data_IF_179893187365
#
_entry.id   IF_179893187365
#
_cell.length_a   1.000
_cell.length_b   1.000
_cell.length_c   1.000
_cell.angle_alpha   90.00
_cell.angle_beta   90.00
_cell.angle_gamma   90.00
#
_symmetry.space_group_name_H-M   'P 1'
#
loop_
_entity.id
_entity.type
_entity.pdbx_description
1 polymer ?
#
# COMPACT_ATOMS: atom_id res chain seq x y z
N UNK A 1 -7.52 7.98 -18.92
CA UNK A 1 -6.46 8.60 -19.78
C UNK A 1 -6.80 10.00 -20.12
N UNK A 2 -8.26 10.35 -20.28
CA UNK A 2 -8.64 11.83 -20.70
C UNK A 2 -8.22 12.95 -19.58
N UNK A 3 -7.52 12.45 -18.72
CA UNK A 3 -7.39 13.20 -17.23
C UNK A 3 -8.33 13.49 -16.33
N UNK A 4 -9.68 13.22 -16.45
CA UNK A 4 -10.66 12.98 -15.65
C UNK A 4 -10.35 12.08 -14.88
N UNK A 5 -9.97 12.52 -13.77
CA UNK A 5 -9.69 11.42 -12.28
C UNK A 5 -11.01 11.28 -11.55
N UNK A 6 -12.05 12.21 -11.45
CA UNK A 6 -13.31 12.36 -10.59
C UNK A 6 -14.02 11.21 -11.51
N UNK A 7 -14.66 11.45 -12.28
CA UNK A 7 -15.43 10.59 -12.98
C UNK A 7 -14.60 9.23 -13.12
N UNK A 8 -13.38 9.07 -13.56
CA UNK A 8 -13.11 7.96 -13.49
C UNK A 8 -12.59 7.21 -12.14
N UNK A 9 -12.90 7.96 -10.75
CA UNK A 9 -12.79 7.25 -9.70
C UNK A 9 -14.77 7.05 -9.25
N UNK A 10 -15.64 7.58 -10.04
CA UNK A 10 -17.21 7.19 -9.71
C UNK A 10 -17.36 6.05 -10.32
N UNK A 11 -16.64 5.43 -11.77
CA UNK A 11 -17.03 4.35 -12.38
C UNK A 11 -16.35 2.94 -11.37
N UNK A 12 -15.44 3.44 -10.91
CA UNK A 12 -14.75 2.15 -10.17
C UNK A 12 -15.42 2.32 -9.11
N UNK A 13 -15.87 3.34 -8.07
CA UNK A 13 -17.21 3.17 -6.84
C UNK A 13 -18.51 2.42 -7.16
N UNK A 14 -18.78 2.51 -8.32
CA UNK A 14 -19.52 1.29 -9.13
C UNK A 14 -19.49 0.27 -9.52
N UNK A 15 -18.54 0.17 -10.02
CA UNK A 15 -18.02 -1.35 -10.21
C UNK A 15 -17.71 -2.24 -9.05
N UNK A 16 -16.99 -1.37 -7.97
CA UNK A 16 -16.66 -1.49 -6.46
C UNK A 16 -17.86 -2.26 -6.30
N UNK A 17 -19.04 -1.13 -6.04
CA UNK A 17 -20.95 -2.03 -5.59
C UNK A 17 -20.87 -3.12 -6.62
N UNK A 18 -20.61 -3.57 -7.41
CA UNK A 18 -20.90 -4.71 -8.15
C UNK A 18 -20.73 -5.88 -7.67
N UNK A 19 -19.47 -6.07 -6.81
CA UNK A 19 -18.67 -7.39 -6.39
C UNK A 19 -18.26 -6.66 -5.08
N UNK A 20 -18.70 -6.52 -4.33
CA UNK A 20 -18.29 -5.62 -2.94
C UNK A 20 -17.11 -6.70 -1.99
N UNK A 21 -16.81 -8.51 -2.86
CA UNK A 21 -16.31 -9.08 -1.97
C UNK A 21 -14.71 -9.22 -2.53
N UNK A 22 -14.19 -8.56 -4.38
CA UNK A 22 -13.34 -8.64 -4.77
C UNK A 22 -12.33 -7.11 -4.09
N UNK A 23 -11.64 -8.00 -3.67
CA UNK A 23 -10.26 -6.99 -3.26
C UNK A 23 -9.75 -6.44 -4.38
N UNK A 24 -9.00 -6.99 -5.62
CA UNK A 24 -8.95 -6.71 -6.42
C UNK A 24 -9.35 -5.22 -7.23
N UNK A 25 -10.44 -5.10 -7.26
CA UNK A 25 -11.64 -4.43 -7.94
C UNK A 25 -11.71 -2.64 -6.64
N UNK A 26 -11.67 -3.27 -5.09
CA UNK A 26 -12.14 -2.42 -3.95
C UNK A 26 -10.08 -1.80 -4.24
N UNK A 27 -8.68 -2.41 -4.28
CA UNK A 27 -7.66 -1.30 -4.27
C UNK A 27 -7.75 -0.74 -5.73
N UNK A 28 -8.27 -1.12 -6.75
CA UNK A 28 -8.07 -0.02 -7.78
C UNK A 28 -9.22 1.22 -7.74
N UNK A 29 -10.30 0.91 -7.01
CA UNK A 29 -11.22 2.15 -6.43
C UNK A 29 -10.67 2.80 -5.72
N UNK A 30 -9.79 2.42 -4.72
CA UNK A 30 -8.63 3.39 -3.79
C UNK A 30 -7.92 4.13 -5.13
N UNK A 31 -7.23 3.19 -5.45
CA UNK A 31 -6.30 3.76 -6.22
C UNK A 31 -6.99 5.48 -7.06
N UNK A 32 -7.52 5.17 -7.28
CA UNK A 32 -8.44 5.77 -8.40
C UNK A 32 -8.91 7.46 -7.43
N UNK A 33 -9.46 6.99 -6.60
CA UNK A 33 -9.52 7.81 -5.14
C UNK A 33 -8.43 8.93 -4.83
N UNK A 34 -7.63 7.97 -4.71
CA UNK A 34 -6.47 8.31 -4.22
C UNK A 34 -5.82 9.55 -5.18
N UNK A 35 -6.04 9.09 -6.71
CA UNK A 35 -5.33 9.88 -8.10
C UNK A 35 -6.23 11.07 -8.45
N UNK A 36 -8.05 11.03 -7.90
CA UNK A 36 -8.65 12.52 -7.48
C UNK A 36 -8.27 12.79 -6.12
N UNK A 37 -7.65 13.05 -6.01
CA UNK A 37 -7.03 12.91 -4.54
C UNK A 37 -8.37 13.31 -3.18
N UNK A 38 -9.25 12.57 -3.29
CA UNK A 38 -9.96 12.01 -2.47
C UNK A 38 -9.73 11.30 -1.48
N UNK A 39 -8.52 11.47 -0.15
CA UNK A 39 -7.75 10.67 0.63
C UNK A 39 -9.22 10.27 1.15
N UNK A 40 -9.63 11.21 2.31
CA UNK A 40 -10.68 10.57 2.87
C UNK A 40 -11.43 9.25 2.28
N UNK A 41 -12.69 9.13 1.48
CA UNK A 41 -12.74 8.11 0.84
C UNK A 41 -11.93 6.74 -0.06
N UNK A 42 -11.11 7.18 -0.31
CA UNK A 42 -9.81 6.48 -0.30
C UNK A 42 -9.55 5.50 0.72
N UNK A 43 -9.59 6.04 1.98
CA UNK A 43 -9.03 5.77 3.58
C UNK A 43 -10.57 4.62 3.42
N UNK A 44 -11.81 4.78 3.61
CA UNK A 44 -12.96 4.18 3.81
C UNK A 44 -12.98 3.02 2.98
N UNK A 45 -13.03 3.39 1.86
CA UNK A 45 -13.19 2.26 0.42
C UNK A 45 -11.58 0.92 1.19
N UNK A 46 -10.75 1.52 1.20
CA UNK A 46 -9.40 0.93 1.50
C UNK A 46 -9.80 -0.21 3.28
N UNK A 47 -10.58 0.83 3.81
CA UNK A 47 -11.06 0.21 5.35
C UNK A 47 -11.70 -0.97 5.14
N UNK A 48 -12.35 -1.05 4.10
CA UNK A 48 -13.40 -2.29 3.65
C UNK A 48 -12.44 -3.61 3.76
N UNK A 49 -11.13 -3.61 3.33
CA UNK A 49 -10.64 -5.11 3.50
C UNK A 49 -9.34 -5.20 4.57
N UNK A 50 -9.65 -4.01 5.78
CA UNK A 50 -8.57 -4.02 7.11
C UNK A 50 -8.99 -4.47 8.00
N UNK A 51 -8.71 -4.86 9.36
CA UNK A 51 -9.26 -4.94 10.92
C UNK A 51 -9.76 -4.34 11.26
N UNK A 52 -10.96 -3.89 11.38
CA UNK A 52 -12.27 -3.50 12.41
C UNK A 52 -10.95 -2.64 13.55
N UNK A 53 -10.32 -2.90 14.46
CA UNK A 53 -9.95 -2.26 15.15
C UNK A 53 -8.56 -1.66 15.27
N UNK A 54 -8.23 -0.93 13.86
CA UNK A 54 -7.01 -0.33 13.64
C UNK A 54 -7.59 0.44 12.23
N UNK A 55 -6.85 1.76 12.38
CA UNK A 55 -6.96 2.94 11.50
C UNK A 55 -6.65 2.00 9.75
N UNK A 56 -7.22 1.52 8.94
CA UNK A 56 -6.88 1.86 7.78
C UNK A 56 -5.46 2.16 7.38
N UNK A 57 -4.89 3.59 7.54
CA UNK A 57 -3.77 3.77 7.10
C UNK A 57 -2.68 2.95 7.83
N UNK A 58 -2.93 2.65 9.44
CA UNK A 58 -1.33 1.93 10.25
C UNK A 58 -1.72 0.33 9.49
N UNK A 59 -3.13 -0.07 9.44
CA UNK A 59 -3.19 -1.40 9.02
C UNK A 59 -2.29 -1.77 7.94
N UNK A 60 -2.70 -1.02 6.58
CA UNK A 60 -1.60 -1.20 5.50
C UNK A 60 -0.46 -0.41 5.83
N UNK A 61 -0.09 0.16 6.66
CA UNK A 61 1.38 0.28 7.07
C UNK A 61 1.74 -0.96 7.47
N UNK A 62 1.45 -1.97 8.42
CA UNK A 62 1.53 -2.70 9.04
C UNK A 62 1.57 -4.02 8.18
N UNK A 63 0.84 -3.82 7.34
CA UNK A 63 1.21 -4.83 6.32
C UNK A 63 2.02 -4.86 5.21
N UNK A 64 2.67 -4.12 5.37
CA UNK A 64 3.43 -3.38 4.01
C UNK A 64 3.55 -3.21 2.92
N UNK A 65 1.98 -2.40 2.79
CA UNK A 65 1.65 -2.21 1.58
C UNK A 65 2.23 -0.83 0.50
N UNK A 66 3.24 -1.12 0.12
CA UNK A 66 3.98 -0.03 -0.16
C UNK A 66 3.28 0.25 -1.32
N UNK A 67 2.15 0.07 -2.39
CA UNK A 67 1.57 0.46 -3.71
C UNK A 67 0.50 1.71 -2.65
N UNK A 68 -0.19 1.29 -1.85
CA UNK A 68 -0.58 1.96 -1.07
C UNK A 68 -0.21 3.47 -0.44
N UNK A 69 0.57 2.92 0.00
CA UNK A 69 1.58 4.63 0.43
C UNK A 69 2.36 5.50 -0.08
N UNK A 70 2.50 4.63 -1.77
CA UNK A 70 3.45 5.64 -2.83
C UNK A 70 2.56 6.27 -3.39
N UNK A 71 1.12 5.85 -3.95
CA UNK A 71 -0.39 6.20 -4.17
C UNK A 71 -0.89 7.62 -3.39
N UNK A 72 -0.96 7.32 -1.65
CA UNK A 72 -1.13 8.03 -0.65
C UNK A 72 -0.40 9.54 -0.60
N UNK A 73 0.92 9.02 -0.52
CA UNK A 73 2.14 9.62 -1.19
C UNK A 73 2.27 10.92 -1.82
N UNK A 74 1.87 10.14 -2.96
CA UNK A 74 1.70 11.57 -4.31
C UNK A 74 0.49 11.84 -4.42
N UNK A 75 -0.62 11.89 -3.43
CA UNK A 75 -1.55 12.40 -3.59
C UNK A 75 -1.50 13.67 -2.44
N UNK A 76 -0.55 13.45 -1.51
CA UNK A 76 -0.60 14.57 -0.38
C UNK A 76 0.40 15.28 -0.96
N UNK A 77 1.52 14.94 -1.69
CA UNK A 77 2.14 16.04 -2.89
C UNK A 77 1.59 16.76 -3.90
N UNK A 78 0.28 16.24 -4.25
CA UNK A 78 -0.53 17.24 -5.31
C UNK A 78 -1.39 18.32 -4.69
N UNK A 79 -2.03 17.89 -3.28
CA UNK A 79 -2.71 18.72 -2.12
C UNK A 79 -1.29 19.73 -1.31
N UNK A 80 -0.26 19.83 -2.41
CA UNK A 80 0.73 20.13 -0.90
C UNK A 80 1.03 20.21 0.20
N UNK A 81 1.07 19.40 0.61
CA UNK A 81 1.25 18.26 2.22
C UNK A 81 2.13 18.04 2.13
N UNK A 82 3.52 18.78 2.12
CA UNK A 82 4.71 18.32 1.91
C UNK A 82 5.21 17.48 2.95
N UNK A 83 4.76 17.20 4.10
CA UNK A 83 5.27 16.85 5.72
C UNK A 83 4.50 15.57 5.38
N UNK A 84 3.14 15.41 5.09
CA UNK A 84 2.62 13.97 5.33
C UNK A 84 2.81 13.34 4.22
N UNK A 85 3.20 13.88 2.87
CA UNK A 85 4.02 13.11 1.71
C UNK A 85 5.58 12.58 2.29
N UNK A 86 6.19 13.44 3.08
CA UNK A 86 7.51 12.68 3.28
C UNK A 86 7.34 11.93 4.40
N UNK A 87 6.42 11.84 5.36
CA UNK A 87 6.26 10.92 6.53
C UNK A 87 5.83 9.46 5.90
N UNK A 88 4.93 9.48 4.75
CA UNK A 88 4.92 8.28 3.97
C UNK A 88 6.07 8.02 3.06
N UNK A 89 7.01 8.81 2.74
CA UNK A 89 8.44 8.19 2.04
C UNK A 89 9.37 7.44 3.11
N UNK A 90 8.95 8.28 3.69
CA UNK A 90 9.96 7.62 5.18
C UNK A 90 9.39 6.11 5.78
N UNK A 91 8.28 5.74 5.81
CA UNK A 91 7.59 4.45 6.35
C UNK A 91 8.12 3.81 5.17
N UNK A 92 8.30 3.68 3.69
CA UNK A 92 8.41 3.14 2.79
C UNK A 92 9.81 2.60 3.00
N UNK A 93 10.86 3.99 2.85
CA UNK A 93 12.25 3.65 3.39
C UNK A 93 12.76 2.51 4.60
N UNK A 94 11.48 2.46 5.42
CA UNK A 94 11.83 1.81 7.04
C UNK A 94 10.96 0.19 6.72
N UNK A 95 10.24 0.16 5.72
CA UNK A 95 9.90 -1.09 5.31
C UNK A 95 11.28 -2.14 4.58
N UNK A 96 11.68 -1.08 3.64
CA UNK A 96 13.44 -1.70 3.26
C UNK A 96 14.56 -2.18 4.25
N UNK A 97 14.32 -1.32 5.18
CA UNK A 97 15.47 -1.42 6.29
C UNK A 97 14.81 -2.57 6.97
N UNK A 98 13.96 -3.17 7.64
CA UNK A 98 12.88 -4.26 7.89
C UNK A 98 13.23 -5.55 7.30
N UNK A 99 12.99 -5.61 5.73
CA UNK A 99 13.75 -6.51 5.07
C UNK A 99 15.17 -7.03 4.72
N UNK A 100 16.29 -5.86 4.85
CA UNK A 100 17.44 -6.47 5.39
C UNK A 100 17.44 -6.76 6.67
N UNK A 101 17.07 -5.96 7.69
CA UNK A 101 17.08 -7.10 9.37
C UNK A 101 16.59 -8.46 9.16
N UNK A 102 15.79 -8.45 8.56
CA UNK A 102 15.15 -9.98 8.17
C UNK A 102 15.26 -10.83 7.72
N UNK A 103 16.78 -10.66 7.29
CA UNK A 103 17.78 -11.26 6.41
C UNK A 103 18.69 -12.50 7.36
N UNK A 104 18.76 -11.62 8.65
CA UNK A 104 19.71 -12.46 9.70
C UNK A 104 19.56 -13.91 9.93
N UNK A 105 18.47 -13.99 10.17
CA UNK A 105 17.81 -15.10 10.60
C UNK A 105 18.41 -16.03 9.77
N UNK A 106 18.25 -15.73 8.52
CA UNK A 106 18.00 -16.77 7.39
C UNK A 106 20.11 -17.03 7.06
N UNK A 107 21.12 -16.54 7.96
CA UNK A 107 22.33 -16.61 7.86
C UNK A 107 22.71 -18.08 7.98
N UNK A 108 22.16 -18.49 9.62
CA UNK A 108 22.49 -19.96 10.11
C UNK A 108 20.98 -20.61 9.79
N UNK A 109 19.71 -20.28 9.32
CA UNK A 109 18.53 -21.38 9.14
C UNK A 109 19.45 -21.90 7.82
N UNK A 110 19.65 -21.46 6.33
CA UNK A 110 20.01 -21.68 5.25
C UNK A 110 21.10 -22.72 5.53
N UNK A 111 21.92 -22.20 6.29
CA UNK A 111 23.31 -23.26 6.26
C UNK A 111 22.94 -24.82 7.08
N UNK A 112 21.66 -24.51 7.99
CA UNK A 112 21.32 -25.93 8.84
C UNK A 112 20.08 -26.58 7.93
N UNK A 113 19.46 -25.93 6.75
CA UNK A 113 18.42 -26.94 6.07
C UNK A 113 19.30 -27.19 4.85
N UNK A 114 21.02 -26.58 4.61
CA UNK A 114 21.15 -26.92 3.46
C UNK A 114 20.19 -26.44 2.04
N UNK A 115 19.70 -25.49 2.18
CA UNK A 115 19.12 -24.25 0.90
C UNK A 115 20.42 -23.23 0.76
N UNK A 116 21.68 -23.82 0.00
CA UNK A 116 22.09 -22.77 0.19
C UNK A 116 22.58 -22.31 -1.43
N UNK A 117 21.76 -22.78 -2.13
CA UNK A 117 21.39 -21.62 -3.67
C UNK A 117 21.40 -20.37 -3.50
N UNK A 118 19.80 -20.92 -2.78
CA UNK A 118 18.44 -19.74 -1.93
C UNK A 118 18.93 -18.78 -1.27
N UNK A 119 20.07 -19.27 -0.72
CA UNK A 119 21.11 -18.32 0.31
C UNK A 119 22.04 -17.54 -0.78
N UNK A 120 22.68 -17.87 -1.66
CA UNK A 120 23.49 -16.77 -2.13
C UNK A 120 21.89 -15.95 -3.18
N UNK A 121 21.14 -16.25 -3.61
CA UNK A 121 20.20 -15.87 -4.12
C UNK A 121 19.49 -14.71 -3.31
N UNK A 122 19.97 -14.57 -2.11
CA UNK A 122 19.22 -13.53 -1.06
C UNK A 122 20.02 -12.50 -0.94
N UNK A 123 21.77 -12.71 -0.77
CA UNK A 123 22.64 -11.57 -0.40
C UNK A 123 22.98 -10.94 -1.74
#
# INVERSE_FOLDING_TARGET
HAGDYQTAASWMDEAQLLDTADRFVNCKCTKYFLRANQINTALEVAGKFTRENASPAEYLREMQCQWFELEIAQAYRRLKKYGEALKKCHEIDRHFQEFIEDQFDFHSYCLRKMVLCAYVDML
#
